data_IF_523310557920
#
_entry.id   IF_523310557920
#
_cell.length_a   1.000
_cell.length_b   1.000
_cell.length_c   1.000
_cell.angle_alpha   90.00
_cell.angle_beta   90.00
_cell.angle_gamma   90.00
#
_symmetry.space_group_name_H-M   'P 1'
#
loop_
_entity.id
_entity.type
_entity.pdbx_description
1 polymer ?
#
# COMPACT_ATOMS: atom_id res chain seq x y z
N UNK A 1 44.96 -53.33 13.78
CA UNK A 1 44.41 -54.79 14.20
C UNK A 1 42.93 -54.78 14.03
N UNK A 2 41.88 -54.67 13.02
CA UNK A 2 40.86 -55.16 13.09
C UNK A 2 40.55 -55.88 11.71
N UNK A 3 40.16 -57.34 11.77
CA UNK A 3 39.84 -58.04 11.00
C UNK A 3 38.51 -58.30 11.41
N UNK A 4 37.60 -57.97 10.39
CA UNK A 4 36.07 -58.00 10.92
C UNK A 4 35.08 -58.37 9.30
N UNK A 5 36.13 -58.53 8.11
CA UNK A 5 35.86 -59.06 6.80
C UNK A 5 36.65 -59.96 5.84
N UNK A 6 35.87 -60.99 6.46
CA UNK A 6 36.58 -62.21 6.05
C UNK A 6 35.82 -63.92 5.99
N UNK A 7 34.31 -63.16 6.69
CA UNK A 7 33.08 -64.09 6.59
C UNK A 7 32.27 -63.99 5.02
N UNK A 8 32.03 -65.51 4.90
CA UNK A 8 30.73 -64.72 3.67
C UNK A 8 30.02 -64.46 3.73
N UNK A 9 29.18 -63.15 3.50
CA UNK A 9 28.00 -62.60 3.99
C UNK A 9 26.64 -63.86 3.57
N UNK A 10 26.02 -64.02 5.01
CA UNK A 10 24.92 -65.03 4.71
C UNK A 10 23.99 -64.60 4.25
N UNK A 11 23.24 -64.74 2.64
CA UNK A 11 21.82 -64.14 2.00
C UNK A 11 20.86 -64.18 2.88
N UNK A 12 20.85 -64.82 4.32
CA UNK A 12 19.74 -64.74 5.07
C UNK A 12 19.83 -63.33 5.79
N UNK A 13 20.69 -62.81 5.98
CA UNK A 13 21.55 -61.16 6.86
C UNK A 13 20.62 -60.23 5.66
N UNK A 14 21.14 -60.50 4.29
CA UNK A 14 20.47 -59.20 3.05
C UNK A 14 18.87 -59.01 3.11
N UNK A 15 18.48 -60.32 3.14
CA UNK A 15 16.98 -60.19 3.12
C UNK A 15 16.24 -59.55 4.83
N UNK A 16 16.68 -59.61 5.63
CA UNK A 16 16.87 -58.55 7.05
C UNK A 16 17.15 -57.10 6.27
N UNK A 17 18.16 -57.20 5.67
CA UNK A 17 18.09 -55.46 5.12
C UNK A 17 17.41 -55.14 4.47
N UNK A 18 16.90 -55.78 3.41
CA UNK A 18 15.82 -55.47 2.54
C UNK A 18 14.19 -55.43 2.92
N UNK A 19 14.04 -56.52 4.03
CA UNK A 19 13.00 -55.72 4.91
C UNK A 19 12.71 -54.40 5.54
N UNK A 20 12.25 -53.72 4.65
CA UNK A 20 12.03 -52.22 5.23
C UNK A 20 11.19 -52.23 6.09
N UNK A 21 11.33 -51.57 7.09
CA UNK A 21 11.15 -50.87 8.43
C UNK A 21 9.46 -50.32 7.92
N UNK A 22 8.91 -50.57 7.35
CA UNK A 22 7.43 -50.22 6.94
C UNK A 22 6.24 -50.07 8.13
N UNK A 23 6.97 -49.61 9.19
CA UNK A 23 6.31 -49.37 10.58
C UNK A 23 6.53 -47.77 10.97
N UNK A 24 7.37 -46.84 10.28
CA UNK A 24 7.79 -45.22 10.05
C UNK A 24 7.23 -44.61 9.08
N UNK A 25 6.13 -44.50 8.56
CA UNK A 25 5.93 -43.89 7.19
C UNK A 25 6.11 -42.04 7.45
N UNK A 26 7.12 -41.85 8.46
CA UNK A 26 7.67 -40.20 7.77
C UNK A 26 8.13 -40.39 6.32
N UNK A 27 8.21 -39.59 5.24
CA UNK A 27 9.26 -39.34 4.29
C UNK A 27 10.21 -38.59 4.80
N UNK A 28 11.24 -39.19 5.01
CA UNK A 28 13.04 -38.38 5.39
C UNK A 28 13.10 -37.56 4.64
N UNK A 29 11.94 -37.67 2.86
CA UNK A 29 12.61 -36.21 1.69
C UNK A 29 11.31 -35.52 1.80
N UNK A 30 11.26 -34.15 2.31
CA UNK A 30 10.60 -33.24 1.74
C UNK A 30 10.39 -33.26 0.01
N UNK A 31 9.79 -34.06 -0.35
CA UNK A 31 9.47 -33.96 -1.95
C UNK A 31 9.32 -32.43 -2.44
N UNK A 32 10.32 -31.32 -2.25
CA UNK A 32 10.32 -30.13 -2.64
C UNK A 32 10.13 -29.94 -3.72
N UNK A 33 8.42 -29.96 -4.50
CA UNK A 33 8.53 -29.52 -5.89
C UNK A 33 9.99 -28.24 -6.38
N UNK A 34 10.32 -28.72 -7.03
CA UNK A 34 11.36 -27.73 -7.93
C UNK A 34 10.37 -26.77 -8.69
N UNK A 35 10.64 -25.34 -7.86
CA UNK A 35 9.91 -24.46 -8.78
C UNK A 35 10.33 -24.29 -10.07
N UNK A 36 10.12 -23.96 -11.04
CA UNK A 36 9.94 -23.91 -12.56
C UNK A 36 10.65 -22.64 -12.69
N UNK A 37 12.02 -22.68 -12.99
CA UNK A 37 13.09 -21.45 -13.93
C UNK A 37 11.82 -20.57 -14.74
N UNK A 38 11.84 -19.32 -14.68
CA UNK A 38 11.29 -18.60 -15.90
C UNK A 38 11.93 -17.37 -15.75
N UNK A 39 12.45 -17.34 -17.14
CA UNK A 39 13.81 -16.80 -17.66
C UNK A 39 12.21 -15.48 -19.15
N UNK A 40 12.35 -14.45 -19.06
CA UNK A 40 11.66 -13.28 -20.32
C UNK A 40 12.56 -13.03 -21.25
N UNK A 41 12.68 -13.36 -21.99
CA UNK A 41 13.74 -12.61 -23.41
C UNK A 41 13.31 -10.93 -23.66
N UNK A 42 13.93 -9.95 -24.06
CA UNK A 42 13.91 -8.96 -24.96
C UNK A 42 12.36 -8.64 -25.84
N UNK A 43 12.47 -10.15 -26.71
CA UNK A 43 11.12 -9.87 -27.30
C UNK A 43 9.77 -10.59 -26.68
N UNK A 44 9.93 -10.27 -25.05
CA UNK A 44 8.85 -11.17 -24.39
C UNK A 44 8.38 -12.64 -24.09
N UNK A 45 9.35 -13.50 -24.85
CA UNK A 45 8.90 -14.59 -24.72
C UNK A 45 9.39 -15.14 -23.29
N UNK A 46 9.00 -15.78 -23.01
CA UNK A 46 8.71 -16.73 -21.64
C UNK A 46 9.51 -18.21 -21.90
N UNK A 47 10.75 -18.17 -20.96
CA UNK A 47 11.08 -19.63 -21.27
C UNK A 47 11.14 -20.25 -19.93
N UNK A 48 10.62 -21.31 -19.94
CA UNK A 48 10.52 -22.46 -18.68
C UNK A 48 11.55 -23.67 -18.84
N UNK A 49 12.49 -23.71 -17.83
CA UNK A 49 13.39 -24.56 -17.64
C UNK A 49 13.97 -24.70 -18.94
N UNK A 50 14.62 -23.59 -19.82
CA UNK A 50 15.18 -23.78 -20.84
C UNK A 50 14.50 -24.33 -22.45
N UNK A 51 12.85 -24.52 -21.88
CA UNK A 51 12.01 -24.69 -23.43
C UNK A 51 10.87 -23.59 -23.37
N UNK A 52 11.41 -23.21 -24.84
CA UNK A 52 10.19 -22.11 -25.11
C UNK A 52 8.98 -22.45 -25.29
N UNK A 53 8.30 -22.65 -23.93
CA UNK A 53 6.85 -23.13 -24.08
C UNK A 53 6.19 -22.83 -25.00
N UNK A 54 5.79 -21.43 -25.94
CA UNK A 54 5.16 -21.54 -27.20
C UNK A 54 6.06 -20.26 -28.04
N UNK A 55 6.54 -20.66 -28.82
CA UNK A 55 6.33 -19.94 -30.39
C UNK A 55 4.92 -19.77 -30.50
N UNK A 56 5.05 -18.42 -29.78
CA UNK A 56 3.54 -17.72 -30.63
C UNK A 56 3.20 -16.91 -31.31
N UNK A 57 3.06 -17.66 -32.32
CA UNK A 57 2.72 -17.18 -33.88
C UNK A 57 2.48 -15.75 -33.92
N UNK A 58 2.22 -14.82 -34.86
CA UNK A 58 1.32 -13.52 -35.11
C UNK A 58 0.03 -13.55 -34.76
N UNK A 59 -0.79 -14.70 -34.95
CA UNK A 59 -2.06 -15.09 -34.86
C UNK A 59 -2.34 -15.34 -33.25
N UNK A 60 -1.76 -15.85 -32.92
CA UNK A 60 -1.82 -16.61 -31.05
C UNK A 60 -1.48 -14.84 -30.34
N UNK A 61 -0.67 -13.99 -31.30
CA UNK A 61 -0.30 -12.33 -30.54
C UNK A 61 -1.55 -11.69 -30.65
N UNK A 62 -2.20 -11.91 -31.95
CA UNK A 62 -2.91 -10.71 -32.37
C UNK A 62 -4.34 -11.87 -31.25
N UNK A 63 -4.72 -13.14 -31.13
CA UNK A 63 -5.77 -13.35 -30.03
C UNK A 63 -5.71 -13.16 -28.88
N UNK A 64 -4.33 -13.44 -28.51
CA UNK A 64 -4.23 -13.14 -26.98
C UNK A 64 -4.41 -11.55 -26.41
N UNK A 65 -4.25 -10.64 -27.36
CA UNK A 65 -4.82 -9.06 -27.50
C UNK A 65 -6.01 -9.06 -27.40
N UNK A 66 -7.01 -9.83 -28.41
CA UNK A 66 -8.16 -9.47 -28.19
C UNK A 66 -9.01 -10.05 -27.48
N UNK A 67 -8.77 -10.95 -26.95
CA UNK A 67 -9.14 -11.77 -25.56
C UNK A 67 -8.74 -10.92 -24.49
N UNK A 68 -7.88 -10.12 -24.37
CA UNK A 68 -7.40 -9.10 -23.20
C UNK A 68 -8.10 -8.44 -23.30
N UNK A 69 -8.51 -7.80 -24.27
CA UNK A 69 -9.60 -6.64 -24.61
C UNK A 69 -10.56 -6.96 -24.25
N UNK A 70 -11.08 -7.90 -24.75
CA UNK A 70 -12.72 -7.86 -24.52
C UNK A 70 -12.89 -8.83 -22.83
N UNK A 71 -12.00 -9.04 -22.57
CA UNK A 71 -11.89 -9.24 -20.99
C UNK A 71 -11.61 -7.98 -19.75
N UNK A 72 -10.95 -7.12 -20.49
CA UNK A 72 -10.69 -5.94 -19.54
C UNK A 72 -12.31 -5.00 -19.77
N UNK A 73 -12.65 -5.11 -21.15
CA UNK A 73 -13.69 -4.50 -21.55
C UNK A 73 -15.01 -5.25 -20.28
N UNK A 74 -15.50 -6.74 -20.57
CA UNK A 74 -16.20 -7.61 -19.19
C UNK A 74 -15.85 -6.92 -18.22
N UNK A 75 -14.74 -6.91 -17.73
CA UNK A 75 -14.47 -5.97 -16.36
C UNK A 75 -15.01 -4.65 -16.14
N UNK A 76 -14.75 -4.09 -17.00
CA UNK A 76 -15.09 -2.59 -17.12
C UNK A 76 -16.63 -2.23 -17.02
N UNK A 77 -16.79 -3.45 -17.41
CA UNK A 77 -18.37 -3.50 -17.46
C UNK A 77 -19.37 -3.89 -16.20
N UNK A 78 -18.89 -4.99 -15.34
CA UNK A 78 -18.48 -5.52 -14.00
C UNK A 78 -18.71 -4.89 -13.28
N UNK A 79 -17.16 -4.09 -13.27
CA UNK A 79 -16.85 -3.22 -11.85
C UNK A 79 -17.13 -1.67 -11.81
N UNK A 80 -18.46 -1.84 -12.47
CA UNK A 80 -19.71 -0.48 -12.81
C UNK A 80 -18.77 0.32 -13.87
N UNK A 81 -20.15 0.89 -14.39
CA UNK A 81 -19.59 2.63 -15.37
C UNK A 81 -19.26 3.80 -14.65
N UNK A 82 -19.07 4.53 -15.33
CA UNK A 82 -18.35 5.92 -15.41
C UNK A 82 -18.97 6.39 -13.87
N UNK A 83 -19.86 6.43 -13.23
CA UNK A 83 -20.25 6.68 -12.37
C UNK A 83 -18.96 5.74 -10.80
N UNK A 84 -18.89 4.62 -11.03
CA UNK A 84 -18.57 3.87 -10.00
C UNK A 84 -17.05 4.96 -9.75
N UNK A 85 -16.52 5.07 -11.42
CA UNK A 85 -15.05 5.61 -11.11
C UNK A 85 -15.05 6.90 -10.82
N UNK A 86 -15.92 7.51 -11.22
CA UNK A 86 -16.10 9.24 -10.36
C UNK A 86 -15.89 9.24 -9.00
N UNK A 87 -16.84 7.89 -8.13
CA UNK A 87 -17.17 7.83 -6.96
C UNK A 87 -15.74 7.26 -6.42
N UNK A 88 -14.84 6.55 -6.83
CA UNK A 88 -13.54 5.78 -6.08
C UNK A 88 -12.86 7.27 -6.42
N UNK A 89 -12.90 8.00 -7.67
CA UNK A 89 -11.52 8.92 -7.77
C UNK A 89 -12.50 10.46 -6.59
N UNK A 90 -13.34 10.43 -6.48
CA UNK A 90 -14.03 11.59 -5.87
C UNK A 90 -13.58 11.11 -4.39
N UNK A 91 -13.47 9.71 -3.91
CA UNK A 91 -13.06 9.52 -2.55
C UNK A 91 -11.86 9.37 -2.45
N UNK A 92 -10.96 9.15 -2.89
CA UNK A 92 -9.48 9.17 -2.76
C UNK A 92 -9.15 10.72 -3.03
N UNK A 93 -9.52 12.11 -3.74
CA UNK A 93 -9.60 13.08 -3.36
C UNK A 93 -9.86 13.72 -2.04
N UNK A 94 -10.43 13.20 -1.63
CA UNK A 94 -11.64 13.53 -0.49
C UNK A 94 -10.59 13.64 0.49
N UNK A 95 -10.12 12.35 0.28
CA UNK A 95 -8.69 11.48 1.53
C UNK A 95 -7.79 12.18 1.48
N UNK A 96 -7.35 12.86 0.60
CA UNK A 96 -6.38 13.50 -0.06
C UNK A 96 -6.25 15.30 0.53
N UNK A 97 -7.21 15.05 0.42
CA UNK A 97 -7.55 16.59 1.06
C UNK A 97 -7.53 16.29 2.44
N UNK A 98 -8.55 15.55 2.76
CA UNK A 98 -8.59 15.82 4.34
C UNK A 98 -7.72 15.41 5.08
N UNK A 99 -6.14 14.82 4.60
CA UNK A 99 -4.90 14.16 5.09
C UNK A 99 -4.00 15.96 4.88
N UNK A 100 -4.13 16.47 3.90
CA UNK A 100 -3.86 18.03 3.19
C UNK A 100 -4.03 18.73 4.76
N UNK A 101 -5.63 18.57 5.23
CA UNK A 101 -6.15 19.72 5.95
C UNK A 101 -5.68 19.61 7.13
N UNK A 102 -5.75 18.32 7.75
CA UNK A 102 -5.30 18.24 9.09
C UNK A 102 -4.03 18.16 8.92
N UNK A 103 -2.92 18.33 7.98
CA UNK A 103 -1.57 18.88 7.93
C UNK A 103 -1.56 20.45 8.23
N UNK A 104 -2.24 21.17 7.23
CA UNK A 104 -2.20 22.51 7.38
C UNK A 104 -2.82 22.76 9.32
N UNK A 105 -3.65 21.99 9.45
CA UNK A 105 -4.30 22.80 10.52
C UNK A 105 -3.28 22.71 12.03
N UNK A 106 -2.53 21.60 11.78
CA UNK A 106 -1.20 20.92 12.76
C UNK A 106 -0.42 22.05 12.79
N UNK A 107 0.06 22.47 11.76
CA UNK A 107 1.23 23.51 11.75
C UNK A 107 0.81 24.70 11.82
N UNK A 108 -0.53 25.37 11.11
CA UNK A 108 -0.92 27.00 11.02
C UNK A 108 -1.71 27.31 12.29
N UNK A 109 -2.45 26.17 13.16
CA UNK A 109 -3.30 26.30 14.47
C UNK A 109 -2.92 27.84 14.98
N UNK A 110 -1.59 27.16 15.58
CA UNK A 110 -1.27 28.38 16.62
C UNK A 110 -0.62 29.72 15.74
N UNK A 111 -0.48 29.68 14.13
CA UNK A 111 -0.23 31.10 13.57
C UNK A 111 -1.55 31.86 13.54
N UNK A 112 -2.83 30.79 13.29
CA UNK A 112 -4.23 31.18 12.42
C UNK A 112 -4.27 31.93 14.25
N UNK A 113 -4.30 31.44 15.78
CA UNK A 113 -4.97 31.65 16.39
C UNK A 113 -4.09 32.82 17.22
N UNK A 114 -2.83 33.26 17.14
CA UNK A 114 -2.29 34.10 16.83
C UNK A 114 -2.74 35.39 16.17
N UNK A 115 -2.37 35.22 14.73
CA UNK A 115 -3.30 36.34 13.72
C UNK A 115 -4.76 36.69 14.33
N UNK A 116 -5.52 35.64 14.96
CA UNK A 116 -6.75 36.47 15.26
C UNK A 116 -7.01 36.86 16.83
N UNK A 117 -5.97 36.29 17.70
CA UNK A 117 -6.10 37.28 18.68
C UNK A 117 -4.30 38.88 18.66
N UNK A 118 -4.25 38.97 17.56
CA UNK A 118 -3.72 40.03 16.76
C UNK A 118 -4.46 41.11 16.61
N UNK A 119 -5.63 40.77 15.59
CA UNK A 119 -6.49 41.44 15.01
C UNK A 119 -7.14 41.88 16.24
N UNK A 120 -7.93 40.87 17.06
CA UNK A 120 -8.80 41.14 18.61
C UNK A 120 -8.24 42.35 19.75
N UNK A 121 -6.93 42.28 19.12
CA UNK A 121 -6.12 43.42 20.05
C UNK A 121 -6.18 44.69 19.76
N UNK A 122 -5.56 44.70 17.90
CA UNK A 122 -5.91 45.88 17.39
C UNK A 122 -7.37 46.63 17.48
N UNK A 123 -8.10 45.65 17.30
CA UNK A 123 -9.55 46.11 17.32
C UNK A 123 -9.92 46.82 18.98
N UNK A 124 -9.08 45.62 19.75
CA UNK A 124 -9.49 46.70 21.04
C UNK A 124 -8.74 48.22 21.10
N UNK A 125 -7.62 47.94 21.06
CA UNK A 125 -6.96 49.72 20.35
C UNK A 125 -7.54 50.43 20.16
N UNK A 126 -8.01 50.30 18.84
CA UNK A 126 -8.68 50.95 17.96
C UNK A 126 -9.73 51.20 19.06
N UNK A 127 -11.08 50.84 19.52
CA UNK A 127 -11.86 51.35 19.98
C UNK A 127 -11.13 51.98 21.43
N UNK A 128 -10.32 51.31 22.06
CA UNK A 128 -10.06 52.39 23.32
C UNK A 128 -9.52 53.60 23.34
N UNK A 129 -8.43 53.94 21.77
CA UNK A 129 -8.32 54.69 21.12
C UNK A 129 -9.38 55.90 20.31
N UNK A 130 -10.95 55.20 20.58
CA UNK A 130 -11.82 56.38 19.75
C UNK A 130 -12.44 56.60 21.47
N UNK A 131 -12.18 56.07 22.22
CA UNK A 131 -13.01 55.98 23.62
C UNK A 131 -11.88 57.26 24.43
N UNK A 132 -10.91 58.08 24.23
CA UNK A 132 -10.39 59.04 24.88
C UNK A 132 -11.05 59.83 24.72
N UNK A 133 -12.33 60.32 26.02
CA UNK A 133 -12.00 61.87 27.34
C UNK A 133 -13.18 62.62 26.24
N UNK A 134 -14.40 61.83 26.06
CA UNK A 134 -15.61 62.82 25.96
C UNK A 134 -16.26 63.07 27.74
N UNK A 135 -15.24 63.58 28.49
CA UNK A 135 -15.92 64.07 29.90
C UNK A 135 -15.28 65.19 29.58
N UNK A 136 -16.10 66.56 28.91
CA UNK A 136 -15.46 67.72 29.03
C UNK A 136 -16.50 68.74 30.17
N UNK A 137 -15.14 68.99 30.43
CA UNK A 137 -15.29 70.09 32.00
C UNK A 137 -16.40 70.65 32.27
N UNK A 138 -17.10 70.43 33.58
CA UNK A 138 -18.09 71.31 33.74
C UNK A 138 -17.23 71.99 34.73
N UNK A 139 -16.78 73.58 33.80
CA UNK A 139 -16.16 74.36 34.58
C UNK A 139 -17.23 75.47 34.66
N UNK A 140 -17.54 76.09 36.17
CA UNK A 140 -17.95 77.26 36.63
C UNK A 140 -19.39 77.36 36.26
N UNK A 141 -20.21 78.51 37.09
CA UNK A 141 -19.74 79.70 38.04
C UNK A 141 -19.86 79.52 39.18
N UNK A 142 -19.34 80.30 39.74
CA UNK A 142 -19.72 81.08 41.12
C UNK A 142 -20.96 81.30 41.42
N UNK A 143 -21.15 80.93 42.66
CA UNK A 143 -22.21 81.86 43.16
C UNK A 143 -21.34 82.48 44.27
N UNK A 144 -21.85 83.94 43.28
CA UNK A 144 -21.60 85.06 44.40
C UNK A 144 -22.64 85.59 44.92
N UNK A 145 -23.15 85.47 46.14
CA UNK A 145 -24.22 86.40 46.84
C UNK A 145 -24.10 85.82 48.09
#
# INVERSE_FOLDING_TARGET
MINIFNSPIDPVSLDEFAEGNDRDEQPLFDAKRRKPLITYHTDGRKVVDGVVENENGSNALWTTTITRGVANEWKENATGGRLHRAKRYIWQVSYDARVLATRTTRQHATAILGGINLVLFLVFLYVFRLFPFSRTSSTSPAAQY
#
